data_IF_005582514100
#
_entry.id   IF_005582514100
#
_cell.length_a   1.000
_cell.length_b   1.000
_cell.length_c   1.000
_cell.angle_alpha   90.00
_cell.angle_beta   90.00
_cell.angle_gamma   90.00
#
_symmetry.space_group_name_H-M   'P 1'
#
loop_
_entity.id
_entity.type
_entity.pdbx_description
1 polymer ?
#
# COMPACT_ATOMS: atom_id res chain seq x y z
N UNK A 1 10.93 -18.80 12.61
CA UNK A 1 10.41 -17.28 12.47
C UNK A 1 11.25 -17.43 10.92
N UNK A 2 10.51 -17.55 9.79
CA UNK A 2 11.06 -17.28 8.78
C UNK A 2 10.92 -15.56 8.87
N UNK A 3 12.49 -15.29 8.91
CA UNK A 3 12.52 -13.29 9.01
C UNK A 3 11.91 -13.04 7.42
N UNK A 4 11.07 -12.13 8.11
CA UNK A 4 10.45 -11.69 6.62
C UNK A 4 11.39 -10.75 5.73
N UNK A 5 11.42 -10.60 4.27
CA UNK A 5 11.95 -10.11 3.25
C UNK A 5 12.43 -8.57 3.64
N UNK A 6 11.87 -8.13 4.10
CA UNK A 6 11.67 -6.07 4.69
C UNK A 6 11.96 -6.44 6.27
N UNK A 7 12.75 -5.33 6.58
CA UNK A 7 13.44 -4.58 7.88
C UNK A 7 11.81 -3.94 8.46
N UNK A 8 12.03 -4.92 9.76
CA UNK A 8 10.90 -4.07 11.22
C UNK A 8 11.23 -3.16 11.36
N UNK A 9 10.16 -2.19 12.01
CA UNK A 9 10.16 -0.80 12.23
C UNK A 9 11.98 -0.40 13.03
N UNK A 10 11.60 -1.41 14.30
CA UNK A 10 12.93 -1.05 15.19
C UNK A 10 14.44 -1.37 14.25
N UNK A 11 14.18 -2.66 13.57
CA UNK A 11 15.48 -2.68 12.94
C UNK A 11 15.78 -1.53 11.09
N UNK A 12 15.05 -0.90 11.36
CA UNK A 12 14.79 -0.02 9.93
C UNK A 12 15.62 1.52 10.57
N UNK A 13 15.51 1.80 12.25
CA UNK A 13 15.93 2.91 13.11
C UNK A 13 17.50 2.41 13.17
N UNK A 14 17.32 0.93 14.00
CA UNK A 14 18.92 0.92 13.75
C UNK A 14 19.70 0.61 12.58
N UNK A 15 18.89 0.30 11.03
CA UNK A 15 19.61 0.65 9.94
C UNK A 15 20.28 1.87 9.77
N UNK A 16 19.01 3.17 9.86
CA UNK A 16 19.46 4.61 9.27
C UNK A 16 20.68 5.11 10.56
N UNK A 17 20.77 4.49 11.57
CA UNK A 17 21.87 4.87 12.55
C UNK A 17 23.08 4.32 12.29
N UNK A 18 23.12 3.20 11.84
CA UNK A 18 24.17 2.39 11.17
C UNK A 18 24.84 2.83 9.61
N UNK A 19 23.84 3.68 9.49
CA UNK A 19 23.75 4.35 7.99
C UNK A 19 24.88 5.45 7.61
N UNK A 20 24.53 5.97 8.85
CA UNK A 20 25.25 7.62 9.25
C UNK A 20 26.28 7.37 10.24
N UNK A 21 26.83 6.52 11.00
CA UNK A 21 27.89 5.80 11.59
C UNK A 21 29.09 5.89 10.85
N UNK A 22 30.04 6.76 11.35
CA UNK A 22 31.24 6.44 10.73
C UNK A 22 31.49 4.95 10.87
N UNK A 23 31.88 4.21 11.42
CA UNK A 23 32.20 2.93 11.73
C UNK A 23 31.65 1.91 10.54
N UNK A 24 30.77 2.08 9.63
CA UNK A 24 29.93 1.34 8.71
C UNK A 24 31.09 2.39 7.50
N UNK A 25 31.76 3.18 7.40
CA UNK A 25 31.98 4.03 5.96
C UNK A 25 33.79 3.47 6.27
N UNK A 26 34.03 3.03 4.70
CA UNK A 26 35.18 2.83 4.14
C UNK A 26 36.37 3.71 4.50
N UNK A 27 37.59 3.27 4.20
CA UNK A 27 38.72 4.67 4.63
C UNK A 27 38.62 5.54 3.26
N UNK A 28 37.70 5.62 2.79
CA UNK A 28 37.31 6.44 0.74
C UNK A 28 36.36 7.14 1.59
N UNK A 29 35.50 6.81 2.56
CA UNK A 29 34.27 8.00 2.71
C UNK A 29 33.14 6.53 2.17
N UNK A 30 33.23 5.72 1.20
CA UNK A 30 32.21 5.24 1.11
C UNK A 30 31.64 4.13 2.16
N UNK A 31 30.12 3.72 1.97
CA UNK A 31 29.53 2.89 3.10
C UNK A 31 29.91 1.38 2.85
N UNK A 32 30.37 0.97 3.87
CA UNK A 32 30.36 -0.71 3.69
C UNK A 32 29.28 -1.55 4.10
N UNK A 33 28.39 -1.80 2.93
CA UNK A 33 27.40 -2.55 2.67
C UNK A 33 27.87 -3.62 3.98
N UNK A 34 28.93 -4.39 3.50
CA UNK A 34 29.28 -5.96 4.29
C UNK A 34 29.23 -6.07 5.76
N UNK A 35 29.82 -4.58 5.90
CA UNK A 35 29.87 -4.62 7.97
C UNK A 35 28.17 -4.10 8.32
N UNK A 36 27.64 -3.45 7.49
CA UNK A 36 26.11 -2.98 7.55
C UNK A 36 25.43 -4.35 7.65
N UNK A 37 25.75 -5.78 7.03
CA UNK A 37 25.19 -6.84 6.47
C UNK A 37 25.34 -7.53 8.16
N UNK A 38 26.33 -7.74 8.25
CA UNK A 38 27.39 -8.14 9.33
C UNK A 38 26.50 -7.64 10.86
N UNK A 39 26.53 -6.66 11.17
CA UNK A 39 26.25 -5.54 12.08
C UNK A 39 24.13 -5.97 12.46
N UNK A 40 23.86 -6.37 11.27
CA UNK A 40 22.07 -6.11 11.33
C UNK A 40 21.83 -7.62 11.46
N UNK A 41 22.98 -8.97 11.12
CA UNK A 41 22.73 -9.93 11.07
C UNK A 41 21.55 -10.43 9.72
N UNK A 42 21.96 -9.65 8.35
CA UNK A 42 21.13 -9.34 7.33
C UNK A 42 22.05 -10.19 6.02
N UNK A 43 21.57 -10.15 5.18
CA UNK A 43 22.73 -10.41 3.63
C UNK A 43 22.95 -9.30 3.13
N UNK A 44 23.47 -8.48 2.36
CA UNK A 44 24.08 -8.01 1.42
C UNK A 44 23.18 -7.18 0.74
N UNK A 45 22.52 -8.57 0.18
CA UNK A 45 21.01 -7.72 -1.27
C UNK A 45 20.15 -7.33 -0.52
N UNK A 46 19.70 -7.49 0.98
CA UNK A 46 18.89 -6.80 1.82
C UNK A 46 19.50 -5.43 2.20
N UNK A 47 20.49 -5.40 2.49
CA UNK A 47 20.84 -3.69 3.28
C UNK A 47 21.45 -2.96 1.61
N UNK A 48 21.42 -3.55 0.10
CA UNK A 48 21.26 -2.84 -1.08
C UNK A 48 19.59 -2.38 -1.26
N UNK A 49 19.19 -3.05 -0.81
CA UNK A 49 17.44 -2.73 -1.13
C UNK A 49 16.89 -1.53 -0.54
N UNK A 50 17.40 -1.93 1.60
CA UNK A 50 17.20 -1.10 2.02
C UNK A 50 17.44 0.57 2.05
N UNK A 51 18.84 0.31 1.40
CA UNK A 51 19.63 1.31 1.36
C UNK A 51 18.44 2.32 -0.32
N UNK A 52 18.35 1.40 -0.98
CA UNK A 52 17.29 2.02 -2.67
C UNK A 52 15.99 2.28 -1.39
N UNK A 53 15.63 1.86 -0.77
CA UNK A 53 14.13 2.40 -0.25
C UNK A 53 14.52 3.58 0.44
N UNK A 54 15.61 3.89 1.45
CA UNK A 54 15.96 5.01 2.21
C UNK A 54 15.98 6.01 1.69
N UNK A 55 17.16 6.03 0.20
CA UNK A 55 17.16 7.14 -0.63
C UNK A 55 16.16 7.12 -1.42
N UNK A 56 14.70 6.79 -1.68
CA UNK A 56 13.87 7.03 -2.01
C UNK A 56 12.43 6.70 -0.93
N UNK A 57 12.70 7.12 0.19
CA UNK A 57 11.70 7.47 1.26
C UNK A 57 11.60 9.21 1.10
N UNK A 58 10.70 9.71 0.12
CA UNK A 58 9.95 11.05 0.06
C UNK A 58 9.32 10.41 1.69
N UNK A 59 9.27 11.53 2.88
CA UNK A 59 8.18 11.53 4.02
C UNK A 59 7.10 10.76 3.05
N UNK A 60 6.31 9.91 3.79
CA UNK A 60 4.69 9.66 3.15
C UNK A 60 4.15 10.84 3.10
N UNK A 61 4.08 10.99 1.80
CA UNK A 61 2.87 12.02 1.21
C UNK A 61 1.71 11.61 0.65
N UNK A 62 0.50 11.64 1.47
CA UNK A 62 -0.87 11.14 1.11
C UNK A 62 -1.66 11.57 -0.39
N UNK A 63 -0.93 13.02 -0.95
CA UNK A 63 -1.26 12.83 -2.26
C UNK A 63 -0.13 11.74 -3.08
N UNK A 64 0.93 11.62 -2.91
CA UNK A 64 1.78 11.05 -4.24
C UNK A 64 1.55 9.82 -3.91
N UNK A 65 0.74 8.93 -2.44
CA UNK A 65 -0.03 7.58 -2.51
C UNK A 65 -1.58 7.52 -3.19
N UNK A 66 -2.20 8.82 -3.38
CA UNK A 66 -3.57 8.70 -4.23
C UNK A 66 -2.79 9.12 -5.51
N UNK A 67 -1.93 9.83 -6.14
CA UNK A 67 -1.50 9.43 -7.44
C UNK A 67 -1.05 8.31 -8.06
N UNK A 68 -0.47 7.78 -7.19
CA UNK A 68 -0.04 6.03 -7.51
C UNK A 68 -1.11 5.23 -7.49
N UNK A 69 -2.06 5.43 -6.23
CA UNK A 69 -3.44 4.73 -6.20
C UNK A 69 -4.49 4.82 -7.50
N UNK A 70 -4.45 6.39 -7.91
CA UNK A 70 -5.23 6.57 -9.20
C UNK A 70 -4.56 5.95 -10.41
N UNK A 71 -3.00 5.96 -10.93
CA UNK A 71 -2.51 5.42 -11.83
C UNK A 71 -2.54 3.80 -12.10
N UNK A 72 -2.23 3.37 -11.05
CA UNK A 72 -2.26 1.43 -10.86
C UNK A 72 -3.71 1.48 -11.27
N UNK A 73 -5.17 2.09 -10.95
CA UNK A 73 -6.16 1.77 -10.94
C UNK A 73 -6.59 2.45 -12.35
N UNK A 74 -6.55 2.78 -13.52
CA UNK A 74 -6.19 2.88 -14.72
C UNK A 74 -5.77 1.47 -15.33
N UNK A 75 -4.92 0.38 -15.00
CA UNK A 75 -4.65 -0.44 -15.25
C UNK A 75 -5.05 -1.59 -14.87
N UNK A 76 -5.88 -1.63 -14.16
CA UNK A 76 -6.81 -2.93 -13.49
C UNK A 76 -7.98 -2.94 -14.10
N UNK A 77 -8.15 -4.40 -14.54
CA UNK A 77 -8.98 -5.08 -15.56
C UNK A 77 -10.56 -5.07 -14.64
N UNK A 78 -10.61 -5.19 -13.02
CA UNK A 78 -11.90 -4.81 -12.40
C UNK A 78 -12.07 -3.22 -12.60
N UNK A 79 -12.70 -2.74 -13.00
CA UNK A 79 -13.35 -0.92 -13.12
C UNK A 79 -14.26 -1.12 -11.90
N UNK A 80 -14.76 0.07 -11.59
CA UNK A 80 -15.42 0.58 -10.50
C UNK A 80 -17.00 0.78 -11.11
N UNK A 81 -17.76 0.06 -10.59
CA UNK A 81 -19.35 0.23 -11.24
C UNK A 81 -20.09 1.74 -11.50
N UNK A 82 -19.84 2.35 -12.95
CA UNK A 82 -20.72 3.23 -12.82
C UNK A 82 -22.07 3.26 -12.45
N UNK A 83 -22.49 3.89 -11.59
CA UNK A 83 -24.22 3.95 -11.18
C UNK A 83 -24.57 5.23 -11.76
N UNK A 84 -25.76 5.11 -12.89
CA UNK A 84 -26.59 6.63 -12.95
C UNK A 84 -27.06 7.02 -11.63
N UNK A 85 -27.49 8.61 -12.07
CA UNK A 85 -27.79 8.66 -10.76
C UNK A 85 -29.06 8.35 -10.02
N UNK A 86 -30.54 7.86 -11.39
CA UNK A 86 -31.00 6.84 -10.55
C UNK A 86 -30.72 5.78 -9.67
N UNK A 87 -30.04 5.24 -10.24
CA UNK A 87 -29.75 4.26 -9.23
C UNK A 87 -28.75 4.41 -8.17
N UNK A 88 -27.97 5.61 -7.76
CA UNK A 88 -27.66 6.09 -6.99
C UNK A 88 -28.73 6.69 -5.79
N UNK A 89 -29.84 6.84 -6.17
CA UNK A 89 -30.89 7.75 -5.40
C UNK A 89 -31.52 6.62 -5.12
N UNK A 90 -31.75 5.38 -5.81
CA UNK A 90 -32.39 4.20 -4.90
C UNK A 90 -31.51 3.42 -4.17
N UNK A 91 -30.37 3.65 -4.25
CA UNK A 91 -29.25 3.22 -3.36
C UNK A 91 -29.53 3.74 -1.46
N UNK A 92 -29.04 4.82 -2.00
CA UNK A 92 -29.22 6.33 -1.07
C UNK A 92 -30.67 5.79 -0.43
N UNK A 93 -31.37 5.88 -0.78
CA UNK A 93 -33.05 6.11 -0.63
C UNK A 93 -33.11 4.30 0.46
N UNK A 94 -32.75 3.74 -0.27
CA UNK A 94 -33.16 2.09 0.94
C UNK A 94 -31.65 1.72 1.70
N UNK A 95 -30.67 2.25 1.84
CA UNK A 95 -29.86 2.25 2.78
C UNK A 95 -30.18 3.37 3.96
N UNK A 96 -30.18 4.91 3.49
CA UNK A 96 -31.02 5.30 4.66
C UNK A 96 -32.17 5.75 5.15
N UNK A 97 -32.77 5.61 4.26
CA UNK A 97 -34.41 5.64 4.53
C UNK A 97 -34.62 3.90 5.37
N UNK A 98 -34.84 3.03 4.18
CA UNK A 98 -35.12 1.79 4.45
C UNK A 98 -34.33 0.84 5.58
N UNK A 99 -33.25 1.10 5.47
CA UNK A 99 -32.26 0.54 6.17
C UNK A 99 -32.28 -0.82 5.60
N UNK A 100 -32.22 -1.04 4.75
CA UNK A 100 -32.07 -2.49 4.41
C UNK A 100 -30.35 -2.96 4.35
N UNK A 101 -30.49 -4.02 4.21
CA UNK A 101 -29.01 -4.86 4.70
C UNK A 101 -28.10 -4.82 3.52
N UNK A 102 -27.73 -4.87 3.57
CA UNK A 102 -26.79 -5.31 1.86
C UNK A 102 -27.10 -6.29 1.43
N UNK A 103 -27.66 -7.58 1.59
CA UNK A 103 -27.98 -8.50 1.10
C UNK A 103 -29.56 -7.79 0.64
N UNK A 104 -30.54 -7.78 1.28
CA UNK A 104 -31.73 -6.91 0.99
C UNK A 104 -31.69 -5.81 -0.05
N UNK A 105 -30.76 -4.78 -0.03
CA UNK A 105 -30.24 -4.06 -0.96
C UNK A 105 -29.94 -4.76 -2.71
N UNK A 106 -28.96 -5.64 -2.75
CA UNK A 106 -28.23 -6.15 -3.72
C UNK A 106 -29.75 -6.94 -4.60
N UNK A 107 -30.70 -7.45 -3.62
CA UNK A 107 -32.07 -8.37 -3.94
C UNK A 107 -32.57 -7.31 -4.90
N UNK A 108 -33.33 -6.27 -4.09
CA UNK A 108 -33.91 -5.21 -4.18
C UNK A 108 -33.77 -4.71 -5.30
N UNK A 109 -31.81 -4.36 -5.44
CA UNK A 109 -31.67 -3.91 -6.87
C UNK A 109 -31.70 -4.29 -7.89
N UNK A 110 -31.58 -5.67 -7.93
CA UNK A 110 -32.03 -6.73 -9.11
C UNK A 110 -33.57 -7.09 -9.22
N UNK A 111 -34.40 -7.05 -8.25
CA UNK A 111 -35.70 -6.47 -9.10
C UNK A 111 -36.31 -5.38 -9.62
N UNK A 112 -35.20 -4.30 -9.25
CA UNK A 112 -35.45 -2.72 -9.66
C UNK A 112 -34.92 -2.45 -11.05
N UNK A 113 -33.68 -2.98 -11.64
CA UNK A 113 -33.23 -2.65 -12.46
C UNK A 113 -33.04 -3.57 -13.08
N UNK A 114 -33.45 -5.25 -13.20
CA UNK A 114 -33.16 -6.70 -13.78
C UNK A 114 -31.71 -6.51 -14.13
N UNK A 115 -30.66 -6.12 -13.70
CA UNK A 115 -29.32 -6.51 -13.74
C UNK A 115 -28.52 -6.61 -12.12
N UNK A 116 -28.17 -7.63 -12.52
CA UNK A 116 -26.57 -7.69 -10.96
C UNK A 116 -26.37 -6.73 -10.56
N UNK A 117 -26.19 -6.50 -8.91
CA UNK A 117 -25.61 -5.63 -8.32
C UNK A 117 -24.47 -5.33 -8.80
N UNK A 118 -23.62 -4.25 -9.12
CA UNK A 118 -22.37 -4.35 -9.84
C UNK A 118 -21.32 -4.50 -8.35
N UNK A 119 -21.37 -5.85 -7.87
CA UNK A 119 -20.25 -5.57 -6.70
C UNK A 119 -19.43 -6.87 -6.91
N UNK A 120 -18.16 -6.67 -6.75
CA UNK A 120 -16.83 -7.42 -7.57
C UNK A 120 -16.86 -8.73 -6.84
#
# INVERSE_FOLDING_TARGET
MRKFKHLIFDERNLFKDLLLSDTCKKKNGTINLSEIARQMNRGINTVKREIKRFKNIQDYKPSDAHKDYKQKRKKCIKKIPEFTKEKLDFIKTRFNKYHDTPEQLIYRYFIEFGIKFPAC
#
